data_IF_734050978068
#
_entry.id   IF_734050978068
#
_cell.length_a   1.000
_cell.length_b   1.000
_cell.length_c   1.000
_cell.angle_alpha   90.00
_cell.angle_beta   90.00
_cell.angle_gamma   90.00
#
_symmetry.space_group_name_H-M   'P 1'
#
loop_
_entity.id
_entity.type
_entity.pdbx_description
1 polymer ?
#
# COMPACT_ATOMS: atom_id res chain seq x y z
N UNK A 1 -1.02 9.35 -6.73
CA UNK A 1 0.44 9.66 -5.86
C UNK A 1 1.55 10.37 -6.42
N UNK A 2 1.74 9.98 -7.85
CA UNK A 2 3.23 10.58 -8.62
C UNK A 2 2.82 11.70 -8.69
N UNK A 3 1.26 12.54 -9.39
CA UNK A 3 1.33 13.60 -9.52
C UNK A 3 1.05 14.08 -8.46
N UNK A 4 0.53 14.11 -7.30
CA UNK A 4 0.23 14.45 -6.06
C UNK A 4 1.48 15.10 -5.53
N UNK A 5 2.63 14.05 -5.63
CA UNK A 5 3.65 14.21 -4.98
C UNK A 5 4.47 15.27 -5.80
N UNK A 6 4.62 15.17 -7.16
CA UNK A 6 5.25 15.81 -8.15
C UNK A 6 4.54 17.72 -8.02
N UNK A 7 3.65 17.49 -7.02
CA UNK A 7 2.93 19.27 -7.34
C UNK A 7 3.19 19.91 -6.13
N UNK A 8 3.26 18.43 -4.74
CA UNK A 8 3.63 19.35 -3.36
C UNK A 8 5.37 19.82 -3.21
N UNK A 9 5.98 18.72 -4.84
CA UNK A 9 7.69 19.26 -4.06
C UNK A 9 8.27 19.83 -5.48
N UNK A 10 7.58 20.03 -6.64
CA UNK A 10 8.43 20.28 -8.09
C UNK A 10 9.26 19.47 -8.72
N UNK A 11 9.32 18.55 -8.13
CA UNK A 11 10.45 17.50 -8.90
C UNK A 11 9.38 16.54 -9.38
N UNK A 12 9.61 16.12 -10.65
CA UNK A 12 8.88 15.17 -11.30
C UNK A 12 8.91 13.68 -11.06
N UNK A 13 7.95 12.72 -10.76
CA UNK A 13 8.36 11.94 -10.25
C UNK A 13 7.76 10.71 -11.29
N UNK A 14 7.94 9.55 -11.73
CA UNK A 14 7.88 8.17 -12.82
C UNK A 14 7.23 7.14 -11.73
N UNK A 15 5.89 6.43 -12.27
CA UNK A 15 5.91 5.13 -11.71
C UNK A 15 6.78 4.35 -12.31
N UNK A 16 7.22 3.26 -10.39
CA UNK A 16 7.99 2.11 -11.00
C UNK A 16 7.21 1.11 -10.73
N UNK A 17 7.17 -0.15 -11.72
CA UNK A 17 6.54 -1.12 -11.29
C UNK A 17 7.66 -2.62 -11.85
N UNK A 18 8.38 -2.80 -10.49
CA UNK A 18 9.53 -3.69 -10.55
C UNK A 18 8.87 -5.50 -10.48
N UNK A 19 7.51 -5.12 -10.94
CA UNK A 19 6.61 -7.02 -11.02
C UNK A 19 5.33 -6.62 -11.05
N UNK A 20 5.03 -8.04 -11.16
CA UNK A 20 3.43 -8.13 -11.46
C UNK A 20 3.54 -9.26 -9.80
N UNK A 21 1.78 -9.13 -9.62
CA UNK A 21 1.08 -9.69 -8.32
C UNK A 21 1.62 -10.75 -8.80
N UNK A 22 1.37 -12.01 -9.80
CA UNK A 22 1.70 -13.13 -10.07
C UNK A 22 3.31 -13.89 -9.61
N UNK A 23 4.48 -12.98 -9.60
CA UNK A 23 5.53 -12.82 -9.58
C UNK A 23 5.97 -12.91 -8.10
N UNK A 24 4.78 -11.58 -7.32
CA UNK A 24 5.12 -11.72 -6.11
C UNK A 24 4.38 -12.64 -5.16
N UNK A 25 3.19 -13.32 -5.82
CA UNK A 25 2.75 -14.74 -5.36
C UNK A 25 3.96 -15.80 -5.02
N UNK A 26 4.61 -15.92 -6.47
CA UNK A 26 5.70 -16.80 -6.49
C UNK A 26 6.58 -17.02 -5.26
N UNK A 27 6.87 -15.82 -5.01
CA UNK A 27 8.04 -15.33 -4.18
C UNK A 27 7.68 -15.90 -2.97
N UNK A 28 6.80 -15.13 -2.52
CA UNK A 28 5.62 -15.59 -1.05
C UNK A 28 5.32 -17.29 -1.06
N UNK A 29 5.39 -17.57 -2.01
CA UNK A 29 5.06 -19.68 -1.73
C UNK A 29 6.80 -20.06 -1.58
N UNK A 30 7.90 -19.59 -1.55
CA UNK A 30 9.36 -19.88 -2.06
C UNK A 30 9.27 -19.30 -0.26
N UNK A 31 9.26 -17.89 -0.06
CA UNK A 31 9.32 -17.51 0.96
C UNK A 31 8.89 -18.37 2.63
N UNK A 32 7.81 -18.32 2.12
CA UNK A 32 6.84 -19.48 3.69
C UNK A 32 7.35 -20.50 3.14
N UNK A 33 8.21 -21.49 2.33
CA UNK A 33 8.58 -22.89 2.45
C UNK A 33 9.79 -22.95 2.90
N UNK A 34 10.89 -21.93 2.75
CA UNK A 34 12.30 -21.62 3.49
C UNK A 34 11.93 -21.30 4.38
N UNK A 35 11.27 -20.06 5.05
CA UNK A 35 11.03 -19.92 6.63
C UNK A 35 9.78 -19.22 7.01
N UNK A 36 9.13 -20.86 7.10
CA UNK A 36 7.55 -21.19 7.47
C UNK A 36 7.46 -20.34 8.99
N UNK A 37 8.07 -20.04 10.35
CA UNK A 37 8.44 -18.85 10.64
C UNK A 37 7.05 -19.62 11.85
N UNK A 38 7.21 -20.36 12.29
CA UNK A 38 6.19 -21.09 13.46
C UNK A 38 6.32 -20.13 14.68
N UNK A 39 7.19 -19.55 14.77
CA UNK A 39 7.49 -19.48 16.10
C UNK A 39 7.29 -17.50 16.35
N UNK A 40 7.17 -17.01 15.20
CA UNK A 40 7.00 -15.58 14.69
C UNK A 40 5.45 -15.39 14.98
N UNK A 41 5.04 -14.01 15.40
CA UNK A 41 3.86 -13.13 15.69
C UNK A 41 3.75 -13.10 13.88
N UNK A 42 4.70 -12.44 13.20
CA UNK A 42 4.42 -12.23 12.03
C UNK A 42 5.33 -12.03 10.59
N UNK A 43 5.38 -13.21 10.58
CA UNK A 43 6.80 -14.06 8.97
C UNK A 43 6.65 -13.18 8.46
N UNK A 44 7.74 -13.29 7.95
CA UNK A 44 7.75 -11.81 6.46
C UNK A 44 7.23 -12.30 5.20
N UNK A 45 7.37 -13.62 4.73
CA UNK A 45 5.64 -13.73 4.03
C UNK A 45 4.59 -13.52 4.08
N UNK A 46 4.18 -13.12 5.31
CA UNK A 46 3.40 -12.73 5.81
C UNK A 46 2.59 -11.23 5.05
N UNK A 47 3.80 -10.49 5.69
CA UNK A 47 3.83 -8.80 5.22
C UNK A 47 4.15 -9.18 3.75
N UNK A 48 4.47 -10.07 2.80
CA UNK A 48 4.50 -9.84 1.48
C UNK A 48 2.85 -10.44 1.07
N UNK A 49 2.29 -11.36 1.27
CA UNK A 49 1.13 -11.29 1.50
C UNK A 49 0.24 -10.26 1.83
N UNK A 50 0.41 -9.63 3.12
CA UNK A 50 -0.76 -8.56 3.03
C UNK A 50 -0.65 -7.52 1.87
N UNK A 51 0.87 -7.16 1.65
CA UNK A 51 1.21 -6.19 0.01
C UNK A 51 0.43 -6.97 -0.95
N UNK A 52 0.63 -8.07 -1.24
CA UNK A 52 -0.42 -8.60 -2.07
C UNK A 52 -1.48 -8.25 -2.41
N UNK A 53 -2.33 -8.55 -1.27
CA UNK A 53 -3.84 -8.39 -0.61
C UNK A 53 -4.66 -7.28 -1.59
N UNK A 54 -3.60 -6.65 -0.39
CA UNK A 54 -3.94 -4.98 -0.91
C UNK A 54 -3.94 -4.41 -2.10
N UNK A 55 -2.95 -4.56 -2.84
CA UNK A 55 -2.58 -3.98 -4.80
C UNK A 55 -3.94 -5.34 -5.81
N UNK A 56 -4.44 -6.07 -5.40
CA UNK A 56 -4.94 -7.55 -6.25
C UNK A 56 -6.42 -6.91 -6.46
N UNK A 57 -6.82 -5.99 -5.67
CA UNK A 57 -8.01 -4.97 -6.35
C UNK A 57 -9.30 -6.00 -5.73
N UNK A 58 -9.48 -6.83 -4.81
CA UNK A 58 -10.95 -7.77 -4.76
C UNK A 58 -11.11 -6.66 -3.49
N UNK A 59 -10.71 -5.79 -2.55
CA UNK A 59 -11.34 -5.06 -1.54
C UNK A 59 -11.72 -3.77 -2.04
N UNK A 60 -11.60 -3.13 -3.27
CA UNK A 60 -12.26 -1.91 -3.16
C UNK A 60 -13.10 -0.98 -2.87
N UNK A 61 -13.53 -0.43 -2.13
CA UNK A 61 -14.71 0.67 -2.03
C UNK A 61 -14.91 1.36 -3.31
N UNK A 62 -16.03 1.37 -3.32
CA UNK A 62 -16.70 2.61 -4.32
C UNK A 62 -16.69 3.49 -3.79
N UNK A 63 -17.03 4.19 -2.47
CA UNK A 63 -16.86 5.62 -1.50
C UNK A 63 -16.06 5.02 -0.74
N UNK A 64 -14.66 5.76 -0.37
CA UNK A 64 -13.52 5.48 0.78
C UNK A 64 -14.71 5.96 2.03
N UNK A 65 -14.95 7.59 1.61
CA UNK A 65 -15.34 8.50 2.22
C UNK A 65 -17.09 8.24 1.95
N UNK A 66 -18.01 8.12 2.89
CA UNK A 66 -19.53 7.80 3.24
C UNK A 66 -20.08 8.77 3.44
N UNK A 67 -19.12 9.25 4.56
CA UNK A 67 -20.42 10.43 5.39
C UNK A 67 -21.35 9.41 6.48
N UNK A 68 -20.47 8.34 7.27
CA UNK A 68 -20.77 7.41 7.59
C UNK A 68 -20.72 8.13 9.77
N UNK A 69 -19.88 9.29 9.34
CA UNK A 69 -19.42 10.12 10.53
C UNK A 69 -19.72 11.50 10.16
N UNK A 70 -21.12 11.83 9.73
CA UNK A 70 -21.54 13.35 9.87
C UNK A 70 -20.75 14.53 10.73
N UNK A 71 -20.20 15.38 9.46
CA UNK A 71 -18.99 16.32 9.91
C UNK A 71 -17.83 16.00 10.72
N UNK A 72 -17.32 15.00 10.42
CA UNK A 72 -15.89 14.79 10.49
C UNK A 72 -15.01 14.52 8.94
N UNK A 73 -14.22 15.36 9.42
CA UNK A 73 -13.69 15.31 7.78
C UNK A 73 -11.91 15.12 7.74
N UNK A 74 -11.51 13.83 6.67
CA UNK A 74 -10.92 13.06 7.12
C UNK A 74 -9.73 13.59 6.20
N UNK A 75 -8.57 13.92 6.82
CA UNK A 75 -7.24 14.54 5.99
C UNK A 75 -6.85 13.60 5.14
N UNK A 76 -6.89 14.18 3.82
CA UNK A 76 -6.40 13.72 2.63
C UNK A 76 -4.63 13.53 2.94
N UNK A 77 -4.65 12.61 2.23
CA UNK A 77 -2.77 12.25 1.59
C UNK A 77 -2.41 13.32 1.28
N UNK A 78 -2.61 14.59 0.70
CA UNK A 78 -1.82 15.58 -0.10
C UNK A 78 -1.66 16.94 0.81
N UNK A 79 -2.76 16.70 2.14
CA UNK A 79 -2.60 17.51 3.42
C UNK A 79 -1.46 16.94 4.36
N UNK A 80 -1.42 15.54 4.16
CA UNK A 80 -0.40 14.93 5.48
C UNK A 80 0.94 15.51 4.74
N UNK A 81 0.87 14.18 3.30
CA UNK A 81 2.18 14.54 2.74
C UNK A 81 3.07 16.42 3.25
N UNK A 82 2.03 17.18 2.36
CA UNK A 82 2.60 18.74 2.70
C UNK A 82 3.18 18.99 4.07
N UNK A 83 2.24 18.57 5.14
CA UNK A 83 2.48 18.94 6.61
C UNK A 83 3.84 18.35 6.96
N UNK A 84 3.85 17.32 6.68
CA UNK A 84 5.02 16.64 6.85
C UNK A 84 6.17 16.94 6.99
N UNK A 85 6.64 17.99 5.69
CA UNK A 85 8.01 18.54 4.70
C UNK A 85 8.26 19.60 5.41
N UNK A 86 7.19 20.46 5.97
CA UNK A 86 7.92 21.68 7.17
C UNK A 86 8.54 20.65 8.27
#
# INVERSE_FOLDING_TARGET
MAKVVTEITGSKFRLFRPGGLGLLRILIKIARFVAPGKNELYPAWQGMQYMNNMLDGRAKFQKIDNDRYSGIQFTTAKEWIAAKRK
#
